data_IF_324397310494
#
_entry.id   IF_324397310494
#
_cell.length_a   1.000
_cell.length_b   1.000
_cell.length_c   1.000
_cell.angle_alpha   90.00
_cell.angle_beta   90.00
_cell.angle_gamma   90.00
#
_symmetry.space_group_name_H-M   'P 1'
#
loop_
_entity.id
_entity.type
_entity.pdbx_description
1 polymer ?
#
# COMPACT_ATOMS: atom_id res chain seq x y z
N UNK A 1 28.25 28.01 11.74
CA UNK A 1 27.75 27.35 11.84
C UNK A 1 27.87 27.28 10.11
N UNK A 2 29.01 25.69 9.74
CA UNK A 2 29.44 26.00 7.97
C UNK A 2 28.62 25.15 7.44
N UNK A 3 28.02 25.57 6.41
CA UNK A 3 27.40 24.95 5.32
C UNK A 3 28.30 23.82 5.11
N UNK A 4 27.80 22.64 4.92
CA UNK A 4 28.55 21.39 4.39
C UNK A 4 28.32 21.70 2.62
N UNK A 5 29.47 22.25 1.61
CA UNK A 5 29.13 21.93 0.44
C UNK A 5 28.66 20.72 -0.84
N UNK A 6 28.85 19.73 0.31
CA UNK A 6 28.95 18.09 -0.12
C UNK A 6 27.23 17.59 -0.58
N UNK A 7 26.38 18.10 -0.28
CA UNK A 7 24.80 18.36 -0.60
C UNK A 7 24.37 18.21 -2.30
N UNK A 8 24.98 18.81 -3.23
CA UNK A 8 24.31 19.04 -4.29
C UNK A 8 25.17 18.01 -5.40
N UNK A 9 26.35 17.42 -4.86
CA UNK A 9 27.26 16.36 -5.76
C UNK A 9 26.12 15.06 -6.03
N UNK A 10 25.36 14.73 -4.97
CA UNK A 10 25.21 13.48 -5.08
C UNK A 10 24.10 13.64 -5.64
N UNK A 11 22.88 14.40 -5.84
CA UNK A 11 22.22 14.36 -6.60
C UNK A 11 22.75 13.88 -8.39
N UNK A 12 23.62 14.43 -8.74
CA UNK A 12 24.21 14.48 -10.06
C UNK A 12 24.26 12.75 -10.06
N UNK A 13 25.21 12.24 -9.40
CA UNK A 13 25.50 10.89 -9.93
C UNK A 13 23.79 9.96 -9.60
N UNK A 14 23.24 10.22 -8.64
CA UNK A 14 21.96 9.35 -8.77
C UNK A 14 21.43 9.50 -10.14
N UNK A 15 21.40 10.57 -11.04
CA UNK A 15 20.51 10.36 -12.47
C UNK A 15 21.35 10.01 -13.82
N UNK A 16 22.48 9.84 -13.45
CA UNK A 16 22.96 8.65 -15.08
C UNK A 16 22.54 7.84 -15.03
N UNK A 17 21.74 7.59 -15.85
CA UNK A 17 21.48 6.03 -16.86
C UNK A 17 22.47 5.87 -17.85
N UNK A 18 22.93 4.38 -17.21
CA UNK A 18 23.99 3.82 -18.27
C UNK A 18 23.33 2.47 -18.63
N UNK A 19 23.48 2.17 -19.54
CA UNK A 19 23.27 0.93 -20.45
C UNK A 19 24.41 0.18 -19.88
N UNK A 20 25.80 0.12 -19.69
CA UNK A 20 26.24 -0.80 -19.30
C UNK A 20 26.13 -1.08 -17.94
N UNK A 21 25.65 -2.84 -17.49
CA UNK A 21 25.56 -3.39 -16.46
C UNK A 21 26.48 -3.36 -15.33
N UNK A 22 27.54 -3.45 -15.63
CA UNK A 22 29.11 -3.11 -15.00
C UNK A 22 29.01 -1.68 -14.36
N UNK A 23 29.17 -0.35 -15.37
CA UNK A 23 29.07 0.67 -14.55
C UNK A 23 27.81 1.13 -13.93
N UNK A 24 26.61 0.45 -14.25
CA UNK A 24 25.72 0.47 -13.04
C UNK A 24 25.55 -0.17 -11.66
N UNK A 25 26.33 -0.89 -11.79
CA UNK A 25 26.90 -2.20 -10.42
C UNK A 25 27.76 -1.18 -9.53
N UNK A 26 28.26 -0.30 -10.22
CA UNK A 26 29.66 0.29 -9.84
C UNK A 26 29.17 1.39 -8.98
N UNK A 27 28.39 1.96 -9.45
CA UNK A 27 26.96 3.28 -9.34
C UNK A 27 26.34 2.94 -8.24
N UNK A 28 25.59 1.76 -8.27
CA UNK A 28 25.18 1.11 -6.86
C UNK A 28 25.73 1.05 -5.90
N UNK A 29 26.67 0.68 -6.09
CA UNK A 29 28.12 0.34 -5.36
C UNK A 29 28.72 1.56 -4.58
N UNK A 30 29.17 2.03 -5.14
CA UNK A 30 29.66 3.93 -4.53
C UNK A 30 28.49 4.79 -4.09
N UNK A 31 27.22 4.34 -4.68
CA UNK A 31 25.93 5.67 -3.89
C UNK A 31 25.95 4.77 -3.11
N UNK A 32 25.97 3.21 -2.04
CA UNK A 32 26.09 2.64 -0.97
C UNK A 32 26.95 3.27 0.05
N UNK A 33 28.32 3.02 -0.43
CA UNK A 33 29.18 3.21 -0.09
C UNK A 33 29.43 5.15 0.78
N UNK A 34 28.68 5.79 0.06
CA UNK A 34 28.78 7.09 0.09
C UNK A 34 27.25 7.53 1.72
N UNK A 35 26.02 6.41 1.23
CA UNK A 35 25.39 6.75 1.86
C UNK A 35 25.82 5.52 3.31
N UNK A 36 26.45 4.50 3.55
CA UNK A 36 27.15 4.34 4.91
C UNK A 36 28.24 5.33 5.24
N UNK A 37 28.62 5.81 4.66
CA UNK A 37 29.50 6.99 5.56
C UNK A 37 28.86 8.27 5.71
N UNK A 38 27.73 8.47 5.44
CA UNK A 38 26.66 9.44 6.05
C UNK A 38 26.17 9.49 6.73
N UNK A 39 25.85 8.32 7.42
CA UNK A 39 24.89 7.77 8.56
C UNK A 39 25.82 7.49 9.47
N UNK A 40 27.23 6.93 9.21
CA UNK A 40 28.31 6.95 10.43
C UNK A 40 28.98 8.36 10.53
N UNK A 41 28.97 9.33 9.72
CA UNK A 41 29.36 10.94 9.97
C UNK A 41 28.14 11.23 11.12
N UNK A 42 26.81 10.51 10.60
CA UNK A 42 25.36 11.31 11.60
C UNK A 42 25.33 10.57 12.67
N UNK A 43 26.59 9.83 13.38
CA UNK A 43 26.22 9.05 14.66
C UNK A 43 25.73 7.85 14.66
N UNK A 44 25.41 7.19 13.46
CA UNK A 44 24.26 5.69 13.25
C UNK A 44 25.29 4.99 13.62
N UNK A 45 24.82 3.94 14.81
CA UNK A 45 25.68 2.52 14.60
C UNK A 45 25.90 1.69 13.62
N UNK A 46 27.09 1.13 13.51
CA UNK A 46 27.72 0.56 12.19
C UNK A 46 26.10 -0.72 12.54
N UNK A 47 26.12 -1.21 13.00
CA UNK A 47 24.90 -2.45 13.02
C UNK A 47 23.36 -1.88 12.83
N UNK A 48 23.48 -1.29 13.07
CA UNK A 48 22.10 0.00 12.00
C UNK A 48 22.10 0.54 10.86
N UNK A 49 23.35 -0.29 10.35
CA UNK A 49 23.79 0.11 8.86
C UNK A 49 23.54 -1.17 7.82
N UNK A 50 22.40 -0.48 6.77
CA UNK A 50 22.34 -1.71 5.77
C UNK A 50 23.35 -1.80 4.78
N UNK A 51 24.49 -2.93 4.83
CA UNK A 51 25.64 -3.06 4.27
C UNK A 51 25.39 -3.18 2.73
N UNK A 52 24.41 -3.73 2.17
CA UNK A 52 24.02 -3.15 0.83
C UNK A 52 23.35 -1.94 0.26
N UNK A 53 22.85 -1.67 1.32
CA UNK A 53 22.19 -0.29 0.62
C UNK A 53 22.57 1.16 1.06
N UNK A 54 23.03 0.56 2.57
CA UNK A 54 23.84 2.26 2.85
C UNK A 54 22.66 2.91 3.64
N UNK A 55 21.31 2.16 4.25
CA UNK A 55 20.33 3.08 4.54
C UNK A 55 20.32 2.86 5.85
N UNK A 56 20.10 3.92 7.02
CA UNK A 56 19.92 3.83 8.35
C UNK A 56 18.88 2.96 8.57
N UNK A 57 18.91 1.76 9.78
CA UNK A 57 17.97 0.65 9.84
C UNK A 57 17.61 1.27 11.66
N UNK A 58 18.21 1.98 11.95
CA UNK A 58 18.13 2.40 13.21
C UNK A 58 16.58 2.74 13.51
N UNK A 59 16.01 2.21 15.11
CA UNK A 59 14.70 2.69 15.01
C UNK A 59 13.98 3.46 14.98
N UNK A 60 14.87 5.18 14.93
CA UNK A 60 14.83 6.48 14.75
C UNK A 60 14.22 6.40 13.08
N UNK A 61 15.13 6.35 12.92
CA UNK A 61 14.50 5.74 10.86
C UNK A 61 13.82 5.26 10.46
N UNK A 62 13.34 4.16 11.28
CA UNK A 62 11.87 3.56 11.12
C UNK A 62 11.24 4.46 11.46
N UNK A 63 10.32 4.89 12.85
CA UNK A 63 9.91 5.95 13.13
C UNK A 63 9.22 6.97 12.31
N UNK A 64 10.80 7.95 11.72
CA UNK A 64 10.61 8.88 10.83
C UNK A 64 10.36 8.60 9.15
N UNK A 65 10.40 7.65 8.87
CA UNK A 65 10.07 7.04 7.73
C UNK A 65 8.31 6.55 7.77
N UNK A 66 8.32 5.83 9.04
CA UNK A 66 6.59 5.93 9.41
C UNK A 66 6.06 6.91 9.46
N UNK A 67 5.90 8.31 10.13
CA UNK A 67 5.36 9.27 10.14
C UNK A 67 5.77 10.43 8.77
N UNK A 68 5.99 10.01 8.33
CA UNK A 68 6.30 10.78 6.84
C UNK A 68 5.40 10.10 6.36
N UNK A 69 5.09 8.91 6.05
CA UNK A 69 4.25 7.99 5.20
C UNK A 69 2.71 8.25 5.93
N UNK A 70 2.62 8.39 6.75
CA UNK A 70 0.85 8.69 7.77
C UNK A 70 1.13 10.34 7.27
N UNK A 71 1.60 10.93 7.61
CA UNK A 71 1.66 12.30 7.17
C UNK A 71 1.73 12.53 5.67
N UNK A 72 1.54 12.01 4.84
CA UNK A 72 1.52 11.91 3.77
C UNK A 72 0.15 11.24 3.24
N UNK A 73 -0.26 10.58 3.92
CA UNK A 73 -1.70 10.04 3.75
C UNK A 73 -2.77 10.86 4.49
N UNK A 74 -2.77 11.56 5.43
CA UNK A 74 -3.25 12.26 6.44
C UNK A 74 -3.87 13.61 5.24
N UNK A 75 -2.45 14.20 4.52
CA UNK A 75 -2.69 15.37 3.94
C UNK A 75 -3.21 15.04 3.16
N UNK A 76 -3.01 13.98 2.06
CA UNK A 76 -4.04 13.53 0.43
C UNK A 76 -4.30 12.42 0.41
N UNK A 77 -5.36 11.84 1.39
CA UNK A 77 -5.46 10.47 1.57
C UNK A 77 -4.70 9.53 0.85
N UNK A 78 -5.03 8.15 0.79
CA UNK A 78 -4.70 7.14 0.59
C UNK A 78 -5.00 6.47 -1.02
N UNK A 79 -4.58 6.52 -1.70
CA UNK A 79 -5.34 5.74 -3.36
C UNK A 79 -4.43 4.27 -2.89
N UNK A 80 -5.78 3.38 -3.09
CA UNK A 80 -5.45 2.09 -3.12
C UNK A 80 -4.46 1.56 -4.34
N UNK A 81 -4.66 2.08 -5.57
CA UNK A 81 -4.21 1.69 -6.74
C UNK A 81 -2.88 2.22 -6.90
N UNK A 82 -2.40 3.62 -6.49
CA UNK A 82 -0.87 4.31 -6.69
C UNK A 82 -0.26 3.94 -5.31
N UNK A 83 -1.10 4.40 -3.96
CA UNK A 83 -0.28 4.17 -2.82
C UNK A 83 0.02 2.61 -2.42
N UNK A 84 -0.71 1.55 -2.23
CA UNK A 84 -0.44 0.55 -1.74
C UNK A 84 0.48 -0.62 -2.29
N UNK A 85 0.91 -0.20 -3.87
CA UNK A 85 1.94 -1.05 -4.22
C UNK A 85 3.32 -0.43 -3.26
N UNK A 86 3.57 1.03 -2.85
CA UNK A 86 4.58 1.53 -2.61
C UNK A 86 5.00 1.43 -1.20
N UNK A 87 3.61 1.35 -0.42
CA UNK A 87 3.30 1.21 1.16
C UNK A 87 4.16 -0.25 1.09
N UNK A 88 3.39 -1.19 0.84
CA UNK A 88 4.03 -2.77 1.12
C UNK A 88 5.27 -3.25 0.87
N UNK A 89 5.64 -2.20 -0.20
CA UNK A 89 7.12 -2.23 -0.40
C UNK A 89 8.15 -1.98 0.47
N UNK A 90 7.94 -0.97 0.77
CA UNK A 90 8.43 0.23 1.99
C UNK A 90 7.75 -0.96 3.37
N UNK A 91 6.67 -1.32 3.56
CA UNK A 91 6.50 -2.30 4.87
C UNK A 91 7.38 -3.57 4.46
N UNK A 92 7.29 -3.56 3.88
CA UNK A 92 7.78 -5.29 3.36
C UNK A 92 9.72 -4.97 3.81
N UNK A 93 10.25 -3.87 3.47
CA UNK A 93 11.89 -3.86 3.42
C UNK A 93 12.20 -3.46 4.47
N UNK A 94 10.83 -3.19 5.76
CA UNK A 94 11.51 -3.11 7.45
C UNK A 94 11.26 -4.38 7.78
N UNK A 95 10.42 -4.88 7.42
CA UNK A 95 9.81 -6.58 8.02
C UNK A 95 10.93 -7.45 7.50
N UNK A 96 11.52 -7.06 6.57
CA UNK A 96 12.68 -8.24 6.20
C UNK A 96 14.02 -8.11 7.45
N UNK A 97 14.19 -6.74 7.67
CA UNK A 97 15.36 -6.01 8.22
C UNK A 97 15.49 -6.16 9.63
N UNK A 98 14.05 -5.67 10.08
CA UNK A 98 14.31 -5.39 11.03
C UNK A 98 12.72 -5.68 12.15
N UNK A 99 12.20 -6.81 11.58
CA UNK A 99 10.59 -7.31 12.18
C UNK A 99 10.37 -6.81 13.41
N UNK A 100 11.08 -6.67 14.40
CA UNK A 100 10.89 -6.40 15.91
C UNK A 100 10.46 -4.59 15.73
N UNK A 101 10.99 -3.93 14.53
CA UNK A 101 9.59 -2.80 14.56
C UNK A 101 8.91 -3.08 13.99
N UNK A 102 8.63 -3.78 13.16
CA UNK A 102 7.24 -4.01 12.42
C UNK A 102 6.02 -4.59 12.89
N UNK A 103 6.59 -5.82 14.47
CA UNK A 103 5.89 -6.49 14.95
C UNK A 103 4.19 -5.90 15.71
N UNK A 104 3.18 -6.34 14.68
CA UNK A 104 1.97 -5.75 15.32
C UNK A 104 1.87 -4.49 14.57
N UNK A 105 2.90 -3.29 14.06
CA UNK A 105 2.88 -2.21 13.60
C UNK A 105 1.63 -2.25 12.54
N UNK A 106 0.73 -1.38 12.25
CA UNK A 106 0.01 -0.93 11.17
C UNK A 106 0.19 0.76 10.73
N UNK A 107 1.20 0.96 9.84
CA UNK A 107 1.12 1.99 9.46
C UNK A 107 -0.21 3.18 9.49
N UNK A 108 -0.77 2.39 8.89
CA UNK A 108 -1.97 3.01 8.61
C UNK A 108 -3.30 2.96 9.47
N UNK A 109 -3.01 2.78 10.94
CA UNK A 109 -4.14 2.91 11.80
C UNK A 109 -4.24 4.16 12.19
N UNK A 110 -5.71 4.39 11.91
CA UNK A 110 -7.04 5.86 12.70
C UNK A 110 -6.26 6.45 11.55
N UNK A 111 -5.88 6.48 10.41
CA UNK A 111 -5.58 7.23 9.36
C UNK A 111 -6.39 6.61 8.25
N UNK A 112 -6.45 5.80 7.77
CA UNK A 112 -7.07 4.68 6.95
C UNK A 112 -8.03 4.17 7.40
N UNK A 113 -9.34 4.33 7.21
CA UNK A 113 -10.41 3.14 7.17
C UNK A 113 -10.40 2.54 5.38
N UNK A 114 -10.05 1.02 5.49
CA UNK A 114 -10.47 0.81 4.27
C UNK A 114 -11.91 1.07 3.52
N UNK A 115 -12.49 1.72 2.35
CA UNK A 115 -13.58 1.50 2.08
C UNK A 115 -13.16 0.57 1.21
N UNK A 116 -14.65 -0.07 1.81
CA UNK A 116 -15.24 -1.89 1.34
C UNK A 116 -16.49 -0.99 0.32
N UNK A 117 -15.94 -1.68 -1.18
CA UNK A 117 -16.76 -1.12 -2.19
C UNK A 117 -18.25 -2.42 -2.07
N UNK A 118 -19.23 -2.21 -2.14
CA UNK A 118 -20.25 -3.01 -2.49
C UNK A 118 -20.86 -2.46 -3.90
N UNK A 119 -21.09 -3.58 -5.30
CA UNK A 119 -21.94 -3.47 -6.26
C UNK A 119 -23.17 -4.29 -5.99
N UNK A 120 -24.51 -3.50 -6.22
CA UNK A 120 -25.68 -4.31 -6.35
C UNK A 120 -26.24 -4.11 -7.38
N UNK A 121 -26.81 -5.01 -8.19
CA UNK A 121 -27.34 -5.38 -9.46
C UNK A 121 -28.51 -5.26 -8.69
N UNK A 122 -29.26 -4.38 -9.45
CA UNK A 122 -31.28 -4.38 -9.52
C UNK A 122 -31.63 -5.36 -11.09
N UNK A 123 -31.66 -6.82 -10.91
CA UNK A 123 -32.61 -7.11 -12.02
C UNK A 123 -33.74 -6.64 -12.94
N UNK A 124 -34.37 -6.09 -12.15
CA UNK A 124 -36.12 -5.57 -12.56
C UNK A 124 -35.36 -3.98 -13.47
N UNK A 125 -34.64 -3.09 -13.27
CA UNK A 125 -33.91 -2.07 -13.95
C UNK A 125 -32.64 -1.99 -14.70
N UNK A 126 -31.89 -3.19 -14.13
CA UNK A 126 -30.45 -3.46 -14.89
C UNK A 126 -29.45 -2.89 -14.00
N UNK A 127 -29.94 -1.65 -13.75
CA UNK A 127 -28.56 -0.86 -13.29
C UNK A 127 -28.36 -1.59 -11.82
N UNK A 128 -27.07 -0.89 -11.72
CA UNK A 128 -25.77 -0.81 -10.84
C UNK A 128 -25.84 0.07 -9.75
N UNK A 129 -25.72 -0.14 -8.13
CA UNK A 129 -25.65 0.76 -7.49
C UNK A 129 -24.00 0.40 -6.99
N UNK A 130 -23.32 1.11 -6.64
CA UNK A 130 -21.68 1.24 -5.88
C UNK A 130 -22.37 2.07 -4.87
N UNK A 131 -21.92 1.46 -3.77
CA UNK A 131 -21.90 1.54 -2.28
C UNK A 131 -21.03 1.48 -1.14
N UNK A 132 -20.29 2.68 -0.73
CA UNK A 132 -18.84 2.69 -0.05
C UNK A 132 -19.56 2.30 1.41
N UNK A 133 -18.64 1.75 2.22
CA UNK A 133 -18.81 0.89 3.74
C UNK A 133 -17.63 1.07 3.95
N UNK A 134 -17.78 1.42 5.60
CA UNK A 134 -16.99 1.94 6.46
C UNK A 134 -16.11 0.84 6.76
N UNK A 135 -17.25 -0.41 7.07
CA UNK A 135 -16.70 -2.07 7.61
C UNK A 135 -17.68 -2.88 6.65
N UNK A 136 -16.85 -3.87 6.80
CA UNK A 136 -16.97 -5.08 7.10
C UNK A 136 -18.48 -5.72 7.45
N UNK A 137 -18.88 -5.49 8.48
CA UNK A 137 -19.84 -5.14 9.24
C UNK A 137 -21.21 -4.90 8.72
N UNK A 138 -20.93 -2.99 8.27
CA UNK A 138 -21.76 -2.35 7.48
C UNK A 138 -22.10 -2.94 6.06
N UNK A 139 -21.36 -3.86 5.24
CA UNK A 139 -21.37 -4.56 4.39
C UNK A 139 -22.33 -5.72 4.71
N UNK A 140 -22.53 -5.86 5.30
CA UNK A 140 -22.93 -7.36 6.21
C UNK A 140 -24.26 -6.91 6.37
N UNK A 141 -24.60 -6.10 6.48
CA UNK A 141 -26.01 -5.27 7.22
C UNK A 141 -26.74 -5.10 6.18
N UNK A 142 -25.82 -4.70 5.05
CA UNK A 142 -26.82 -3.85 4.21
C UNK A 142 -27.13 -5.29 3.09
N UNK A 143 -26.44 -6.00 3.33
CA UNK A 143 -27.18 -7.28 2.19
C UNK A 143 -28.00 -8.07 2.87
N UNK A 144 -27.83 -7.91 4.55
CA UNK A 144 -29.41 -8.60 5.14
C UNK A 144 -30.16 -7.97 5.13
N UNK A 145 -30.37 -5.91 5.09
CA UNK A 145 -31.04 -5.55 5.06
C UNK A 145 -32.01 -5.47 3.45
N UNK A 146 -31.42 -5.99 2.58
CA UNK A 146 -32.00 -6.24 0.65
C UNK A 146 -32.51 -7.35 0.88
N UNK A 147 -32.53 -8.68 2.00
CA UNK A 147 -33.04 -10.03 1.74
C UNK A 147 -34.67 -9.70 2.10
N UNK A 148 -35.55 -9.23 3.06
CA UNK A 148 -36.21 -8.75 3.57
C UNK A 148 -37.58 -8.69 2.08
N UNK A 149 -37.16 -8.31 1.23
CA UNK A 149 -38.47 -8.02 -0.11
C UNK A 149 -38.29 -9.33 -0.84
N UNK A 150 -38.83 -10.60 -0.34
CA UNK A 150 -39.95 -11.59 -1.13
C UNK A 150 -39.93 -11.36 -2.40
N UNK A 151 -39.58 -11.93 -3.66
CA UNK A 151 -39.51 -11.67 -5.05
C UNK A 151 -38.57 -10.94 -5.85
N UNK A 152 -37.75 -11.64 -6.10
CA UNK A 152 -36.92 -10.93 -7.76
C UNK A 152 -35.75 -10.44 -7.52
N UNK A 153 -35.02 -9.81 -6.53
CA UNK A 153 -34.02 -9.26 -6.83
C UNK A 153 -33.10 -10.43 -6.55
N UNK A 154 -32.12 -10.85 -7.20
CA UNK A 154 -30.93 -11.53 -7.61
C UNK A 154 -30.00 -10.70 -7.59
N UNK A 155 -30.16 -9.70 -6.53
CA UNK A 155 -28.60 -9.20 -6.08
C UNK A 155 -27.25 -9.70 -5.75
N UNK A 156 -26.75 -9.76 -7.11
CA UNK A 156 -25.29 -10.00 -7.16
C UNK A 156 -24.63 -9.19 -6.39
N UNK A 157 -24.11 -9.36 -5.14
CA UNK A 157 -23.15 -8.49 -4.06
C UNK A 157 -21.51 -8.86 -4.76
N UNK A 158 -21.23 -7.90 -5.15
CA UNK A 158 -19.41 -8.44 -5.57
C UNK A 158 -19.19 -7.35 -3.88
N UNK A 159 -18.11 -8.41 -3.17
CA UNK A 159 -17.49 -6.97 -1.99
C UNK A 159 -16.05 -6.77 -2.33
N UNK A 160 -15.73 -6.20 -3.07
CA UNK A 160 -14.31 -5.59 -3.06
C UNK A 160 -14.05 -5.41 -1.63
N UNK A 161 -13.29 -6.17 -1.17
CA UNK A 161 -11.71 -6.15 0.21
C UNK A 161 -11.23 -5.38 0.33
N UNK A 162 -10.58 -4.69 1.26
CA UNK A 162 -8.85 -4.52 0.93
C UNK A 162 -8.24 -5.23 0.81
N UNK A 163 -8.35 -6.80 1.06
CA UNK A 163 -7.92 -7.94 1.41
C UNK A 163 -7.79 -8.85 -0.20
N UNK A 164 -8.49 -8.48 -1.51
CA UNK A 164 -9.14 -9.25 -2.20
C UNK A 164 -10.77 -8.95 -2.82
N UNK A 165 -10.97 -9.49 -3.49
CA UNK A 165 -12.38 -9.59 -3.96
C UNK A 165 -12.97 -10.95 -3.45
N UNK A 166 -14.08 -10.96 -2.79
CA UNK A 166 -14.74 -12.08 -2.28
C UNK A 166 -16.22 -11.95 -2.73
N UNK A 167 -15.67 -13.10 -3.54
CA UNK A 167 -17.35 -13.32 -4.49
C UNK A 167 -18.04 -13.92 -3.55
N UNK A 168 -19.57 -13.38 -3.32
CA UNK A 168 -20.29 -14.17 -2.05
C UNK A 168 -21.29 -14.27 -2.62
N UNK A 169 -20.88 -15.87 -3.05
CA UNK A 169 -21.97 -16.45 -3.58
C UNK A 169 -23.44 -16.46 -3.27
N UNK A 170 -24.41 -16.14 -3.95
CA UNK A 170 -25.60 -16.26 -3.30
C UNK A 170 -25.96 -17.87 -4.01
N UNK A 171 -26.25 -18.75 -2.14
CA UNK A 171 -26.94 -20.17 -1.98
C UNK A 171 -28.01 -20.52 -2.42
N UNK A 172 -28.48 -19.84 -3.35
CA UNK A 172 -29.86 -20.04 -4.31
C UNK A 172 -30.21 -19.41 -5.69
N UNK A 173 -28.94 -18.58 -6.11
CA UNK A 173 -29.07 -18.49 -7.21
C UNK A 173 -29.29 -19.25 -8.91
N UNK A 174 -29.91 -20.23 -9.17
CA UNK A 174 -30.14 -20.77 -10.66
C UNK A 174 -28.33 -20.25 -11.37
N UNK A 175 -27.16 -21.34 -11.68
CA UNK A 175 -26.04 -20.92 -12.32
C UNK A 175 -26.35 -20.31 -13.90
N UNK A 176 -25.92 -18.85 -13.71
CA UNK A 176 -25.99 -17.62 -15.00
C UNK A 176 -24.33 -18.10 -15.56
N UNK A 177 -24.70 -18.00 -16.54
CA UNK A 177 -23.67 -18.69 -17.84
C UNK A 177 -22.92 -17.85 -17.82
N UNK A 178 -22.01 -16.83 -17.12
CA UNK A 178 -20.86 -15.74 -17.04
C UNK A 178 -20.05 -15.07 -16.05
N UNK A 179 -19.12 -16.00 -15.54
CA UNK A 179 -18.20 -14.85 -14.85
C UNK A 179 -17.99 -13.46 -15.05
N UNK A 180 -18.88 -12.82 -14.71
CA UNK A 180 -18.77 -11.27 -14.55
C UNK A 180 -17.67 -10.68 -14.53
N UNK A 181 -16.41 -10.39 -14.97
CA UNK A 181 -15.49 -9.30 -15.34
C UNK A 181 -15.57 -8.13 -14.89
N UNK A 182 -15.56 -8.11 -13.73
CA UNK A 182 -15.85 -5.99 -13.08
C UNK A 182 -15.12 -5.61 -14.30
N UNK A 183 -15.10 -4.84 -15.30
CA UNK A 183 -14.16 -3.66 -15.83
C UNK A 183 -13.37 -2.84 -14.57
N UNK A 184 -11.80 -3.65 -14.41
CA UNK A 184 -10.82 -2.52 -14.12
C UNK A 184 -11.22 -1.06 -13.90
N UNK A 185 -11.54 -0.68 -12.92
CA UNK A 185 -11.90 0.85 -12.46
C UNK A 185 -10.83 1.76 -13.19
N UNK A 186 -10.97 2.50 -14.13
CA UNK A 186 -10.66 3.29 -15.11
C UNK A 186 -10.46 5.16 -13.92
#
# INVERSE_FOLDING_TARGET
MARHPCRGVLFHYARVITSDPVAEADRHGAMADARIALCIANGVAIDDIDPSSGYDLSRRAYDEVRQSWREMVEQHGFNELYDRPRYEKAHAFWVERRPEFTAGDNWLEGIYEPIYQAAFFNTTSGEYMLRNFRTHAEVQQAINAQRPYGDSTDALVIVASPDGVEEVESNDAPAAPGQVILPNAA
#
